data_IF_808158615754
#
_entry.id   IF_808158615754
#
_cell.length_a   1.000
_cell.length_b   1.000
_cell.length_c   1.000
_cell.angle_alpha   90.00
_cell.angle_beta   90.00
_cell.angle_gamma   90.00
#
_symmetry.space_group_name_H-M   'P 1'
#
loop_
_entity.id
_entity.type
_entity.pdbx_description
1 polymer ?
#
# COMPACT_ATOMS: atom_id res chain seq x y z
N UNK A 1 -7.14 -31.49 -1.45
CA UNK A 1 -8.55 -30.30 -1.64
C UNK A 1 -7.45 -28.88 -2.01
N UNK A 2 -8.16 -28.51 -3.65
CA UNK A 2 -6.80 -27.47 -3.65
C UNK A 2 -7.23 -26.22 -2.88
N UNK A 3 -6.99 -25.32 -1.90
CA UNK A 3 -7.02 -24.48 -0.75
C UNK A 3 -6.47 -23.08 -1.53
N UNK A 4 -7.46 -22.31 -1.81
CA UNK A 4 -7.50 -20.69 -2.20
C UNK A 4 -7.57 -19.78 -1.08
N UNK A 5 -7.50 -18.63 -1.08
CA UNK A 5 -7.80 -17.63 -0.24
C UNK A 5 -8.35 -16.36 -1.22
N UNK A 6 -9.20 -15.96 -0.44
CA UNK A 6 -10.04 -14.49 -0.61
C UNK A 6 -10.11 -13.47 0.09
N UNK A 7 -10.26 -12.44 -0.11
CA UNK A 7 -10.43 -11.37 0.43
C UNK A 7 -12.00 -11.02 1.43
N UNK A 8 -12.35 -11.10 2.32
CA UNK A 8 -13.89 -11.44 2.68
C UNK A 8 -14.03 -9.66 3.57
N UNK A 9 -13.13 -9.34 4.07
CA UNK A 9 -13.18 -7.62 4.41
C UNK A 9 -11.81 -6.55 3.96
N UNK A 10 -12.78 -5.24 3.70
CA UNK A 10 -11.77 -4.47 3.24
C UNK A 10 -11.66 -3.02 4.67
N UNK A 11 -10.59 -2.36 4.89
CA UNK A 11 -10.83 -1.42 5.92
C UNK A 11 -9.50 -0.73 5.57
N UNK A 12 -9.63 0.34 5.72
CA UNK A 12 -8.83 1.55 5.65
C UNK A 12 -8.67 3.25 6.77
N UNK A 13 -7.82 3.78 6.71
CA UNK A 13 -7.71 4.48 7.84
C UNK A 13 -6.69 6.08 7.02
N UNK A 14 -7.36 7.08 7.22
CA UNK A 14 -6.55 8.33 6.86
C UNK A 14 -6.58 9.31 8.31
N UNK A 15 -5.15 9.62 8.33
CA UNK A 15 -5.13 10.58 9.56
C UNK A 15 -5.88 11.82 9.08
N UNK A 16 -6.41 12.76 9.98
CA UNK A 16 -7.28 13.85 10.38
C UNK A 16 -7.32 15.01 10.12
N UNK A 17 -5.55 15.24 9.64
CA UNK A 17 -4.59 16.13 8.89
C UNK A 17 -4.74 16.14 7.52
N UNK A 18 -6.31 16.60 7.14
CA UNK A 18 -5.82 16.80 5.43
C UNK A 18 -5.29 17.89 5.52
N UNK A 19 -4.28 18.24 4.12
CA UNK A 19 -3.51 19.17 3.85
C UNK A 19 -4.20 19.65 2.57
N UNK A 20 -4.60 20.27 1.87
CA UNK A 20 -4.89 20.88 0.44
C UNK A 20 -3.49 21.73 -0.31
N UNK A 21 -2.86 21.58 -1.09
CA UNK A 21 -1.92 21.96 -2.16
C UNK A 21 -2.09 23.49 -1.66
N UNK A 22 -2.60 23.96 -1.48
CA UNK A 22 -2.99 25.62 -0.76
C UNK A 22 -2.59 25.71 0.70
N UNK A 23 -2.55 25.09 1.40
CA UNK A 23 -2.27 24.48 2.84
C UNK A 23 -0.31 24.64 3.15
N UNK A 24 -0.43 23.49 2.11
CA UNK A 24 1.22 22.70 1.80
C UNK A 24 1.99 24.06 1.33
N UNK A 25 1.55 24.59 0.06
CA UNK A 25 2.41 25.64 -0.44
C UNK A 25 2.58 26.87 0.17
N UNK A 26 1.93 27.10 1.77
CA UNK A 26 2.03 28.08 2.52
C UNK A 26 2.58 27.68 3.29
N UNK A 27 2.86 26.33 3.96
CA UNK A 27 3.78 26.07 4.57
C UNK A 27 5.46 25.90 3.80
N UNK A 28 5.33 25.39 2.81
CA UNK A 28 6.94 25.38 2.23
C UNK A 28 7.29 26.65 1.95
N UNK A 29 6.27 27.92 1.35
CA UNK A 29 6.58 29.44 1.27
C UNK A 29 7.48 30.03 2.91
N UNK A 30 7.21 29.57 3.85
CA UNK A 30 7.48 29.93 5.52
C UNK A 30 8.65 29.23 5.42
N UNK A 31 9.47 28.46 4.37
CA UNK A 31 11.04 27.57 4.60
C UNK A 31 11.68 27.99 3.06
N UNK A 32 10.90 29.03 2.48
CA UNK A 32 11.91 29.78 1.28
C UNK A 32 11.76 28.84 -0.08
N UNK A 33 10.39 28.01 0.38
CA UNK A 33 10.44 27.05 -0.84
C UNK A 33 9.44 27.50 -1.90
N UNK A 34 9.63 27.89 -3.14
CA UNK A 34 8.01 28.30 -3.80
C UNK A 34 7.77 27.00 -4.68
N UNK A 35 6.01 27.02 -4.56
CA UNK A 35 5.23 26.05 -5.35
C UNK A 35 4.28 26.88 -5.79
N UNK A 36 3.20 25.54 -6.25
CA UNK A 36 1.79 26.25 -6.60
C UNK A 36 0.95 25.26 -6.46
N UNK A 37 -0.21 25.12 -6.16
CA UNK A 37 -1.74 24.36 -6.81
C UNK A 37 -1.51 23.45 -8.24
N UNK A 38 -0.86 24.87 -9.27
CA UNK A 38 -1.24 24.13 -10.33
C UNK A 38 -0.52 23.28 -10.91
N UNK A 39 1.42 24.39 -10.13
CA UNK A 39 2.10 23.15 -10.58
C UNK A 39 2.01 21.63 -10.35
N UNK A 40 1.49 21.42 -8.38
CA UNK A 40 1.39 19.93 -7.95
C UNK A 40 0.35 19.46 -9.15
N UNK A 41 -1.11 19.70 -9.14
CA UNK A 41 -2.18 19.04 -9.85
C UNK A 41 -1.16 18.87 -11.51
N UNK A 42 -0.96 19.55 -12.14
CA UNK A 42 -0.21 19.55 -12.99
C UNK A 42 0.60 18.35 -13.42
N UNK A 43 1.58 17.95 -12.26
CA UNK A 43 2.36 17.55 -12.41
C UNK A 43 2.13 15.72 -11.74
N UNK A 44 1.44 15.99 -10.76
CA UNK A 44 1.33 14.60 -9.94
C UNK A 44 -0.42 14.26 -9.91
N UNK A 45 -1.17 15.37 -10.65
CA UNK A 45 -2.92 15.00 -10.24
C UNK A 45 -3.21 15.05 -8.67
N UNK A 46 -2.33 15.67 -8.04
CA UNK A 46 -2.69 15.27 -6.26
C UNK A 46 -3.20 17.08 -5.93
N UNK A 47 -4.14 16.65 -5.05
CA UNK A 47 -4.79 17.85 -4.62
C UNK A 47 -4.73 18.35 -3.39
N UNK A 48 -4.80 17.46 -2.39
CA UNK A 48 -4.61 17.07 -1.25
C UNK A 48 -3.43 15.76 -0.67
N UNK A 49 -3.56 15.58 0.62
CA UNK A 49 -2.63 14.14 1.40
C UNK A 49 -2.50 14.78 3.31
N UNK A 50 -2.75 13.69 3.43
CA UNK A 50 -3.14 13.67 4.92
C UNK A 50 -1.86 13.07 6.11
N UNK A 51 -1.49 14.46 7.03
CA UNK A 51 -0.63 13.59 7.68
C UNK A 51 -0.33 13.62 9.02
N UNK A 52 0.04 12.36 9.56
CA UNK A 52 -0.02 11.84 10.89
C UNK A 52 0.88 12.82 12.03
N UNK A 53 0.09 13.13 12.98
CA UNK A 53 0.47 13.77 14.21
C UNK A 53 1.58 13.12 14.45
N UNK A 54 2.89 14.14 14.84
CA UNK A 54 3.75 13.38 15.56
C UNK A 54 4.03 12.66 16.88
N UNK A 55 3.08 12.23 17.45
CA UNK A 55 3.23 11.40 18.07
C UNK A 55 2.28 10.00 18.00
N UNK A 56 1.35 10.04 16.55
CA UNK A 56 0.95 8.95 16.21
C UNK A 56 1.92 7.88 15.38
N UNK A 57 1.90 6.58 15.67
CA UNK A 57 3.19 5.75 15.14
C UNK A 57 2.22 4.90 13.87
N UNK A 58 3.46 4.05 12.83
CA UNK A 58 2.64 3.23 11.67
C UNK A 58 1.47 2.32 12.22
N UNK A 59 1.63 1.66 13.38
CA UNK A 59 1.02 0.99 13.74
C UNK A 59 -0.30 1.25 14.76
N UNK A 60 -0.86 2.55 14.41
CA UNK A 60 -1.71 3.09 15.15
C UNK A 60 -2.65 3.45 13.81
N UNK A 61 -2.04 3.68 12.47
CA UNK A 61 -2.69 3.79 11.35
C UNK A 61 -3.46 2.30 11.11
N UNK A 62 -2.09 1.24 11.18
CA UNK A 62 -2.74 0.03 10.81
C UNK A 62 -3.61 -0.44 11.76
N UNK A 63 -3.89 0.04 12.89
CA UNK A 63 -4.86 -0.74 14.39
C UNK A 63 -5.91 -0.02 13.74
N UNK A 64 -6.40 0.98 13.41
CA UNK A 64 -7.66 1.36 12.69
C UNK A 64 -7.84 0.99 11.47
N UNK A 65 -7.31 0.96 10.46
CA UNK A 65 -7.78 0.18 8.98
C UNK A 65 -8.15 -1.42 9.58
N UNK A 66 -7.32 -1.94 10.39
CA UNK A 66 -7.60 -3.28 10.82
C UNK A 66 -9.08 -3.50 11.45
N UNK A 67 -9.59 -2.57 12.37
CA UNK A 67 -10.48 -2.46 12.89
C UNK A 67 -11.86 -2.16 12.16
N UNK A 68 -11.54 -1.83 11.27
CA UNK A 68 -12.73 -1.44 9.88
C UNK A 68 -12.60 -2.94 9.03
N UNK A 69 -10.95 -3.65 8.39
CA UNK A 69 -11.38 -4.88 7.65
C UNK A 69 -12.12 -5.58 8.64
N UNK A 70 -11.81 -5.91 9.95
CA UNK A 70 -12.36 -7.03 10.55
C UNK A 70 -14.06 -6.98 10.95
N UNK A 71 -14.74 -5.58 11.16
CA UNK A 71 -15.95 -5.26 11.06
C UNK A 71 -16.63 -5.60 10.05
N UNK A 72 -15.82 -5.12 8.84
CA UNK A 72 -16.81 -5.74 7.21
C UNK A 72 -16.60 -7.47 7.57
N UNK A 73 -15.22 -8.09 7.56
CA UNK A 73 -15.22 -9.21 7.41
C UNK A 73 -16.11 -10.21 8.42
N UNK A 74 -16.93 -9.29 9.59
CA UNK A 74 -17.94 -10.10 10.66
C UNK A 74 -16.56 -10.96 11.38
N UNK A 75 -15.13 -10.49 11.72
CA UNK A 75 -14.53 -11.57 12.56
C UNK A 75 -13.70 -10.61 13.55
N UNK A 76 -13.60 -10.76 14.63
CA UNK A 76 -12.59 -10.54 16.08
C UNK A 76 -11.92 -10.80 15.81
N UNK A 77 -10.17 -9.82 16.31
CA UNK A 77 -9.48 -10.25 16.21
C UNK A 77 -8.80 -11.07 17.05
N UNK A 78 -9.42 -12.57 17.29
CA UNK A 78 -8.34 -13.93 17.65
C UNK A 78 -8.89 -14.97 16.84
N UNK A 79 -9.67 -14.55 15.81
CA UNK A 79 -10.09 -15.06 14.69
C UNK A 79 -8.67 -15.47 13.52
N UNK A 80 -7.91 -14.43 13.68
CA UNK A 80 -6.78 -13.88 13.27
C UNK A 80 -5.27 -15.40 13.25
N UNK A 81 -4.92 -15.63 12.43
CA UNK A 81 -3.61 -16.62 12.93
C UNK A 81 -2.45 -16.07 12.12
N UNK A 82 -2.56 -14.90 10.93
CA UNK A 82 -1.32 -14.22 10.92
C UNK A 82 -1.67 -12.65 10.60
N UNK A 83 -0.64 -11.80 11.10
CA UNK A 83 -0.14 -10.67 10.40
C UNK A 83 0.66 -10.52 9.84
N UNK A 84 0.41 -9.92 8.86
CA UNK A 84 1.45 -8.91 7.95
C UNK A 84 1.74 -7.66 7.28
N UNK A 85 2.35 -6.89 8.18
CA UNK A 85 2.86 -5.15 7.90
C UNK A 85 3.22 -5.07 6.63
N UNK A 86 2.72 -4.46 5.49
CA UNK A 86 3.97 -3.95 4.81
C UNK A 86 4.30 -2.67 5.22
N UNK A 87 5.24 -2.21 5.46
CA UNK A 87 5.92 -0.72 5.13
C UNK A 87 6.87 -0.43 5.62
N UNK A 88 7.07 0.83 5.02
CA UNK A 88 8.84 1.48 5.29
C UNK A 88 9.21 2.70 6.05
N UNK A 89 8.06 2.24 7.16
CA UNK A 89 8.14 3.49 8.07
C UNK A 89 7.96 2.66 9.61
N UNK A 90 8.48 2.09 9.91
CA UNK A 90 7.97 0.67 11.05
C UNK A 90 8.24 2.02 12.52
N UNK A 91 7.56 1.50 13.26
CA UNK A 91 7.75 2.04 14.44
C UNK A 91 8.69 2.02 15.15
N UNK A 92 9.46 1.21 14.95
CA UNK A 92 10.67 1.02 15.61
C UNK A 92 11.84 0.05 15.24
N UNK A 93 13.21 -0.08 14.79
CA UNK A 93 13.89 -0.92 14.60
C UNK A 93 13.26 -2.32 14.40
N UNK A 94 13.30 -2.94 15.82
CA UNK A 94 12.35 -4.36 16.16
C UNK A 94 11.43 -3.64 17.53
N UNK A 95 10.94 -4.39 18.26
CA UNK A 95 10.17 -5.80 17.05
C UNK A 95 8.77 -5.08 15.60
N UNK A 96 8.59 -6.00 15.18
CA UNK A 96 8.00 -5.35 14.11
C UNK A 96 6.71 -4.88 13.90
N UNK A 97 6.63 -3.97 13.57
CA UNK A 97 4.94 -3.00 13.27
C UNK A 97 4.12 -4.03 13.34
N UNK A 98 4.03 -5.30 12.82
CA UNK A 98 3.01 -6.03 13.03
C UNK A 98 2.82 -6.89 14.29
N UNK A 99 3.87 -6.89 14.70
CA UNK A 99 4.14 -7.47 16.67
C UNK A 99 3.13 -6.33 17.49
N UNK A 100 3.78 -5.66 17.46
CA UNK A 100 3.26 -4.12 18.33
C UNK A 100 1.56 -3.99 17.58
N UNK A 101 1.27 -4.01 16.39
CA UNK A 101 -0.49 -4.26 15.78
C UNK A 101 -0.73 -5.64 16.73
N UNK A 102 -0.35 -6.08 16.73
CA UNK A 102 -1.11 -7.82 17.37
C UNK A 102 -1.60 -7.20 18.62
N UNK A 103 -0.31 -6.81 19.26
CA UNK A 103 -0.51 -6.53 20.68
C UNK A 103 -1.80 -5.49 21.29
N UNK A 104 -1.58 -4.35 20.17
CA UNK A 104 -2.68 -3.42 20.03
C UNK A 104 -4.63 -4.10 19.76
N UNK A 105 -4.02 -4.73 19.26
CA UNK A 105 -5.54 -5.46 18.69
C UNK A 105 -6.34 -6.69 20.09
N UNK A 106 -4.61 -7.42 20.75
CA UNK A 106 -5.35 -7.59 21.89
C UNK A 106 -5.83 -7.30 23.08
N UNK A 107 -5.88 -6.04 22.43
CA UNK A 107 -6.42 -4.99 24.01
C UNK A 107 -7.91 -4.38 23.36
N UNK A 108 -8.33 -4.91 22.37
CA UNK A 108 -9.70 -4.91 22.13
C UNK A 108 -10.64 -6.08 22.40
N UNK A 109 -11.35 -5.56 23.36
CA UNK A 109 -12.21 -6.48 23.70
C UNK A 109 -11.75 -7.33 24.54
N UNK A 110 -11.03 -7.18 25.68
CA UNK A 110 -9.91 -8.35 26.30
C UNK A 110 -9.44 -9.25 25.87
N UNK A 111 -9.43 -9.38 25.00
CA UNK A 111 -9.04 -10.66 23.43
C UNK A 111 -7.62 -11.15 24.15
N UNK A 112 -7.60 -10.62 25.18
CA UNK A 112 -5.25 -10.65 25.04
C UNK A 112 -5.29 -11.68 25.26
N UNK A 113 -6.04 -13.15 25.10
CA UNK A 113 -6.15 -14.67 24.87
C UNK A 113 -5.42 -14.92 23.74
N UNK A 114 -6.43 -14.42 22.85
CA UNK A 114 -6.93 -14.99 21.59
C UNK A 114 -6.17 -15.32 20.28
N UNK A 115 -5.94 -13.31 20.32
CA UNK A 115 -4.87 -13.24 19.22
C UNK A 115 -3.22 -13.70 19.56
N UNK A 116 -2.98 -13.72 20.58
CA UNK A 116 -1.38 -14.20 21.49
C UNK A 116 -1.16 -15.74 20.39
N UNK A 117 -0.08 -15.81 19.68
CA UNK A 117 0.30 -16.89 19.29
C UNK A 117 -0.24 -17.06 17.49
N UNK A 118 -0.60 -16.00 16.95
CA UNK A 118 -0.90 -15.60 15.55
C UNK A 118 0.61 -15.63 15.15
N UNK A 119 1.12 -15.53 13.95
CA UNK A 119 2.54 -14.72 13.42
C UNK A 119 2.53 -13.80 13.07
N UNK A 120 3.17 -13.23 13.47
CA UNK A 120 3.73 -11.37 13.15
C UNK A 120 4.53 -11.46 12.60
N UNK A 121 4.82 -10.40 11.62
CA UNK A 121 5.82 -9.85 10.84
C UNK A 121 5.40 -8.69 9.73
N UNK A 122 6.85 -8.14 9.13
CA UNK A 122 6.78 -7.00 8.70
C UNK A 122 7.04 -7.45 7.32
N UNK A 123 6.76 -6.72 6.15
CA UNK A 123 7.58 -6.75 5.13
C UNK A 123 7.79 -5.79 4.04
N UNK A 124 8.80 -5.51 3.42
CA UNK A 124 9.64 -4.11 3.32
C UNK A 124 9.55 -4.47 1.42
N UNK A 125 8.87 -3.49 0.79
CA UNK A 125 9.44 -3.55 -0.59
C UNK A 125 8.61 -2.22 -0.76
N UNK A 126 8.79 -0.95 0.19
CA UNK A 126 8.38 0.32 -0.45
C UNK A 126 6.85 0.10 -0.74
N UNK A 127 6.34 0.98 -2.06
CA UNK A 127 5.25 1.08 -2.65
C UNK A 127 4.74 -0.47 -3.25
N UNK A 128 5.66 -1.22 -3.38
CA UNK A 128 5.16 -2.87 -4.04
C UNK A 128 4.74 -3.66 -2.64
N UNK A 129 4.47 -2.83 -1.55
CA UNK A 129 4.94 -3.68 -0.51
C UNK A 129 3.75 -4.66 0.26
N UNK A 130 2.54 -3.90 -0.27
CA UNK A 130 0.97 -4.63 -0.28
C UNK A 130 0.98 -5.78 -1.37
N UNK A 131 1.82 -5.73 -2.39
CA UNK A 131 1.54 -6.85 -3.39
C UNK A 131 2.19 -8.13 -2.78
N UNK A 132 3.07 -7.52 -2.15
CA UNK A 132 4.22 -8.61 -1.58
C UNK A 132 3.59 -9.06 -0.64
N UNK A 133 3.08 -8.10 0.16
CA UNK A 133 2.57 -9.06 1.85
C UNK A 133 1.10 -9.85 1.63
N UNK A 134 0.43 -9.44 0.29
CA UNK A 134 -0.35 -10.49 0.33
C UNK A 134 -0.17 -11.69 -0.69
N UNK A 135 0.86 -11.81 -1.47
CA UNK A 135 1.52 -12.39 -2.20
C UNK A 135 1.88 -13.79 -1.27
N UNK A 136 2.17 -13.54 0.09
CA UNK A 136 3.32 -13.86 0.93
C UNK A 136 2.20 -14.65 2.31
N UNK A 137 1.21 -13.84 2.24
CA UNK A 137 -0.26 -14.38 2.78
C UNK A 137 -1.15 -15.21 2.20
N UNK A 138 -1.31 -14.97 0.71
CA UNK A 138 -2.00 -16.63 -0.36
C UNK A 138 -1.26 -17.57 -0.25
N UNK A 139 0.74 -17.63 -0.39
CA UNK A 139 1.18 -18.61 -0.52
C UNK A 139 0.89 -19.60 1.06
N UNK A 140 0.96 -18.80 2.35
CA UNK A 140 1.36 -19.27 3.66
C UNK A 140 -0.48 -20.03 3.60
N UNK A 141 -1.32 -19.06 3.31
CA UNK A 141 -2.63 -19.69 3.28
C UNK A 141 -2.89 -20.94 2.64
N UNK A 142 -2.80 -20.90 0.97
CA UNK A 142 -2.15 -22.31 0.49
C UNK A 142 -1.40 -23.42 0.96
N UNK A 143 -0.76 -23.21 1.99
CA UNK A 143 0.25 -24.03 2.13
C UNK A 143 -0.47 -24.78 3.62
N UNK A 144 -1.37 -24.01 3.51
CA UNK A 144 -1.65 -24.50 4.83
C UNK A 144 -0.92 -24.13 6.05
N UNK A 145 -0.57 -23.34 6.10
CA UNK A 145 0.58 -22.20 6.91
C UNK A 145 -0.49 -21.25 8.24
N UNK A 146 -1.15 -21.05 7.45
CA UNK A 146 -2.35 -19.76 8.05
C UNK A 146 -4.05 -20.26 7.53
N UNK A 147 -4.94 -19.82 8.07
CA UNK A 147 -6.43 -19.93 7.67
C UNK A 147 -6.89 -18.17 7.65
N UNK A 148 -6.34 -17.53 8.10
CA UNK A 148 -7.27 -16.45 8.30
C UNK A 148 -6.00 -15.47 8.74
N UNK A 149 -5.55 -14.05 7.77
CA UNK A 149 -4.47 -13.38 7.65
C UNK A 149 -5.34 -11.75 7.91
N UNK A 150 -4.59 -10.98 8.43
CA UNK A 150 -4.53 -9.66 8.43
C UNK A 150 -3.22 -9.05 7.44
N UNK A 151 -3.64 -8.25 6.14
CA UNK A 151 -2.73 -8.33 5.59
C UNK A 151 -2.92 -6.43 5.33
N UNK A 152 -1.90 -5.65 5.65
CA UNK A 152 -2.43 -4.19 5.96
C UNK A 152 -0.71 -3.77 5.27
N UNK A 153 -1.53 -2.29 4.73
CA UNK A 153 -0.30 -1.14 4.25
C UNK A 153 -0.77 -0.25 5.05
N UNK A 154 0.45 0.28 5.88
CA UNK A 154 0.35 1.34 6.63
C UNK A 154 1.31 2.08 6.61
N UNK A 155 1.39 3.70 6.53
CA UNK A 155 2.92 4.52 5.94
C UNK A 155 3.01 5.90 6.23
N UNK A 156 3.73 6.11 7.35
CA UNK A 156 3.80 7.67 7.68
C UNK A 156 5.48 7.94 6.65
N UNK A 157 4.95 8.43 5.64
CA UNK A 157 5.83 8.97 4.67
C UNK A 157 6.28 10.30 5.01
N UNK A 158 5.42 10.77 5.67
CA UNK A 158 5.90 12.52 5.60
C UNK A 158 7.05 12.46 6.76
N UNK A 159 7.19 11.72 7.35
CA UNK A 159 8.40 12.10 8.17
C UNK A 159 10.03 11.51 7.30
N UNK A 160 9.81 11.27 6.62
CA UNK A 160 10.96 10.69 5.36
C UNK A 160 11.09 11.75 4.45
N UNK A 161 10.02 13.11 4.20
CA UNK A 161 10.32 14.03 3.48
C UNK A 161 11.28 15.38 3.92
N UNK A 162 12.35 15.80 2.42
CA UNK A 162 12.70 16.70 2.89
C UNK A 162 11.90 17.78 2.18
N UNK A 163 11.51 18.63 3.41
CA UNK A 163 10.53 19.82 2.56
C UNK A 163 11.27 21.24 2.21
N UNK A 164 12.48 20.98 2.14
CA UNK A 164 13.09 21.68 1.31
C UNK A 164 13.18 21.39 -0.54
N UNK A 165 13.12 19.97 -0.46
CA UNK A 165 12.66 19.61 -1.83
C UNK A 165 11.56 19.52 -2.45
N UNK A 166 10.72 20.30 -3.22
CA UNK A 166 9.35 20.47 -3.67
C UNK A 166 8.98 19.57 -4.40
N UNK A 167 9.96 18.49 -5.18
CA UNK A 167 9.95 17.87 -6.12
C UNK A 167 9.68 16.03 -5.71
N UNK A 168 9.59 16.03 -3.97
CA UNK A 168 9.54 15.22 -3.53
C UNK A 168 8.23 15.12 -2.41
N UNK A 169 8.55 16.22 -1.53
CA UNK A 169 7.87 16.85 -0.31
C UNK A 169 6.28 16.77 -0.84
N UNK A 170 5.99 17.07 -2.25
CA UNK A 170 4.62 17.21 -2.79
C UNK A 170 4.04 15.95 -3.03
N UNK A 171 4.51 14.77 -2.83
CA UNK A 171 4.04 13.88 -3.59
C UNK A 171 3.14 13.12 -2.88
N UNK A 172 4.01 12.72 -1.41
CA UNK A 172 3.76 11.66 -0.37
C UNK A 172 2.24 12.06 0.53
N UNK A 173 1.86 11.25 1.36
CA UNK A 173 1.07 11.34 2.33
C UNK A 173 0.83 10.20 2.85
N UNK A 174 0.34 9.79 4.05
CA UNK A 174 -0.11 9.23 5.70
C UNK A 174 -1.13 8.54 5.84
N UNK A 175 -1.60 7.09 5.75
CA UNK A 175 -2.66 6.28 5.91
C UNK A 175 -2.19 5.01 5.99
N UNK A 176 -3.44 4.44 6.09
CA UNK A 176 -3.17 2.72 6.14
C UNK A 176 -4.64 2.42 5.64
N UNK A 177 -4.45 1.09 5.04
CA UNK A 177 -5.04 0.04 4.66
C UNK A 177 -4.89 -1.35 4.90
N UNK A 178 -5.94 -1.88 5.02
CA UNK A 178 -6.44 -3.79 5.51
C UNK A 178 -7.20 -4.08 4.47
N UNK A 179 -6.56 -5.93 4.30
CA UNK A 179 -7.85 -6.76 4.16
C UNK A 179 -7.81 -7.81 4.88
N UNK A 180 -8.91 -9.12 5.05
CA UNK A 180 -8.98 -9.89 5.54
C UNK A 180 -8.81 -10.77 4.70
N UNK A 181 -7.72 -11.62 4.87
CA UNK A 181 -8.01 -12.84 3.45
C UNK A 181 -8.22 -13.92 4.29
N UNK A 182 -9.05 -14.83 3.84
CA UNK A 182 -9.16 -16.12 4.68
C UNK A 182 -8.95 -17.64 3.67
N UNK A 183 -9.04 -18.72 4.12
CA UNK A 183 -8.71 -19.61 3.30
C UNK A 183 -10.55 -20.10 2.61
N UNK A 184 -10.03 -20.73 0.96
CA UNK A 184 -11.68 -20.82 0.78
C UNK A 184 -11.39 -22.01 -0.39
N UNK A 185 -12.61 -22.71 -0.69
CA UNK A 185 -12.45 -23.58 -1.51
C UNK A 185 -12.68 -23.31 -3.12
N UNK A 186 -12.74 -21.40 -2.98
CA UNK A 186 -13.00 -21.23 -4.53
C UNK A 186 -12.30 -20.17 -4.30
N UNK A 187 -11.43 -19.87 -6.02
CA UNK A 187 -10.56 -19.22 -5.79
C UNK A 187 -10.96 -17.49 -5.74
N UNK A 188 -10.16 -17.35 -5.21
CA UNK A 188 -10.60 -15.35 -4.38
C UNK A 188 -9.06 -14.64 -5.50
N UNK A 189 -8.10 -14.95 -4.89
CA UNK A 189 -6.90 -14.83 -5.54
C UNK A 189 -6.67 -15.61 -7.02
N UNK A 190 -6.43 -15.25 -7.66
CA UNK A 190 -6.51 -15.94 -8.61
C UNK A 190 -4.70 -16.24 -9.32
N UNK A 191 -4.01 -15.01 -9.18
CA UNK A 191 -2.76 -15.20 -9.05
C UNK A 191 -1.83 -14.09 -8.74
N UNK A 192 -0.57 -14.36 -8.65
CA UNK A 192 0.37 -13.49 -8.25
C UNK A 192 1.73 -13.12 -8.83
N UNK A 193 2.40 -12.34 -8.65
CA UNK A 193 3.24 -12.16 -9.62
C UNK A 193 4.13 -11.11 -8.92
N UNK A 194 6.05 -11.34 -8.80
CA UNK A 194 6.62 -10.21 -7.40
C UNK A 194 7.96 -10.30 -8.55
N UNK A 195 8.51 -9.34 -8.39
CA UNK A 195 10.08 -9.33 -8.71
C UNK A 195 10.65 -8.11 -8.24
N UNK A 196 12.17 -7.99 -8.01
CA UNK A 196 13.02 -7.13 -7.42
C UNK A 196 14.11 -6.88 -7.97
N UNK A 197 14.99 -5.87 -8.67
CA UNK A 197 16.29 -5.49 -9.25
C UNK A 197 17.17 -4.54 -8.85
N UNK A 198 18.08 -4.98 -7.64
CA UNK A 198 18.65 -4.44 -6.96
C UNK A 198 19.74 -3.59 -7.76
N UNK A 199 19.53 -3.85 -8.91
CA UNK A 199 20.60 -2.53 -9.89
C UNK A 199 20.05 -0.73 -9.71
N UNK A 200 18.43 -0.75 -9.18
CA UNK A 200 18.21 0.31 -9.00
C UNK A 200 18.12 0.85 -8.18
N UNK A 201 18.57 0.35 -6.98
CA UNK A 201 18.28 0.54 -5.64
C UNK A 201 18.59 2.10 -5.55
N UNK A 202 19.43 2.79 -6.21
CA UNK A 202 20.06 4.37 -6.01
C UNK A 202 18.71 5.52 -6.24
N UNK A 203 17.90 5.09 -7.30
CA UNK A 203 17.06 5.91 -8.01
C UNK A 203 15.63 6.15 -7.06
N UNK A 204 15.59 5.36 -5.79
CA UNK A 204 14.61 5.56 -4.89
C UNK A 204 15.04 4.99 -3.35
N UNK A 205 15.27 6.27 -2.34
CA UNK A 205 16.00 5.33 -1.40
C UNK A 205 16.33 6.47 -0.24
N UNK A 206 16.30 5.23 0.91
CA UNK A 206 16.48 6.68 2.25
C UNK A 206 17.50 5.89 2.73
N UNK A 207 18.57 6.57 2.69
CA UNK A 207 19.93 6.28 2.58
C UNK A 207 20.52 5.74 4.19
N UNK A 208 19.73 6.38 5.03
CA UNK A 208 20.11 6.82 6.45
C UNK A 208 20.12 5.57 7.06
N UNK A 209 21.06 4.67 7.95
CA UNK A 209 20.74 4.03 8.88
C UNK A 209 21.25 3.74 10.29
N UNK A 210 20.90 3.24 11.16
CA UNK A 210 21.18 3.53 12.61
C UNK A 210 22.77 2.43 13.04
N UNK A 211 23.56 3.71 13.63
CA UNK A 211 24.66 2.74 14.05
C UNK A 211 25.15 3.23 15.28
N UNK A 212 25.60 2.92 16.16
CA UNK A 212 26.66 3.53 17.91
C UNK A 212 25.10 4.30 18.28
N UNK A 213 23.70 3.96 18.06
CA UNK A 213 22.51 4.96 18.29
C UNK A 213 22.42 5.92 17.66
N UNK A 214 22.84 6.71 16.67
CA UNK A 214 23.04 7.29 16.06
C UNK A 214 21.90 7.27 14.33
N UNK A 215 21.86 8.32 13.60
CA UNK A 215 21.62 7.75 12.24
C UNK A 215 22.84 8.30 11.33
N UNK A 216 23.41 7.21 11.22
CA UNK A 216 24.42 7.92 10.20
C UNK A 216 24.08 7.87 8.46
N UNK A 217 24.46 8.75 7.69
CA UNK A 217 23.68 8.74 6.29
C UNK A 217 22.58 10.07 5.89
N UNK A 218 21.88 9.86 5.05
CA UNK A 218 20.59 11.03 5.03
C UNK A 218 19.42 10.22 5.51
N UNK A 219 18.89 10.52 6.08
CA UNK A 219 17.40 10.17 6.41
C UNK A 219 16.31 10.57 6.20
N UNK A 220 16.65 11.11 4.80
CA UNK A 220 15.68 11.67 3.72
C UNK A 220 15.71 11.17 3.15
N UNK A 221 14.18 11.17 2.42
CA UNK A 221 14.31 10.31 0.71
C UNK A 221 14.86 11.05 -0.13
N UNK A 222 15.04 10.11 -1.01
CA UNK A 222 15.80 10.64 -2.63
C UNK A 222 15.03 9.66 -3.20
N UNK A 223 15.14 10.66 -4.63
CA UNK A 223 13.91 10.28 -5.67
C UNK A 223 14.80 10.48 -7.02
N UNK A 224 14.93 10.28 -7.87
CA UNK A 224 15.19 10.17 -9.54
C UNK A 224 13.90 10.31 -9.97
N UNK A 225 12.74 11.35 -9.80
CA UNK A 225 11.42 10.85 -10.75
C UNK A 225 11.64 10.49 -12.22
N UNK A 226 12.34 10.73 -13.22
CA UNK A 226 12.66 10.72 -14.33
C UNK A 226 13.05 9.18 -14.93
N UNK A 227 13.88 8.67 -13.95
CA UNK A 227 14.29 7.03 -14.03
C UNK A 227 13.33 6.17 -12.99
N UNK A 228 12.73 6.55 -12.50
CA UNK A 228 11.23 5.92 -11.83
C UNK A 228 10.45 6.04 -12.85
N UNK A 229 9.87 6.95 -13.34
CA UNK A 229 8.72 6.83 -14.11
C UNK A 229 9.06 6.19 -15.48
N UNK A 230 10.22 6.12 -15.81
CA UNK A 230 10.91 5.48 -17.28
C UNK A 230 10.80 4.11 -17.05
N UNK A 231 10.89 3.43 -15.96
CA UNK A 231 11.07 2.16 -15.05
C UNK A 231 9.25 1.07 -14.60
N UNK A 232 8.58 2.45 -14.17
CA UNK A 232 7.48 1.91 -13.70
C UNK A 232 6.59 1.69 -14.47
N UNK A 233 6.39 2.27 -15.76
CA UNK A 233 5.62 1.96 -16.76
C UNK A 233 5.53 0.57 -17.51
N UNK A 234 6.97 0.20 -17.81
CA UNK A 234 7.07 -1.06 -18.29
C UNK A 234 6.95 -2.28 -17.51
N UNK A 235 7.20 -2.17 -16.46
CA UNK A 235 7.92 -3.10 -15.42
C UNK A 235 5.95 -3.64 -14.48
N UNK A 236 5.32 -2.17 -14.40
CA UNK A 236 3.91 -2.61 -14.11
C UNK A 236 3.19 -3.48 -15.40
N UNK A 237 3.40 -2.86 -16.83
CA UNK A 237 2.98 -3.88 -18.14
C UNK A 237 3.46 -5.32 -17.98
N UNK A 238 4.59 -5.59 -17.95
CA UNK A 238 5.30 -6.88 -17.57
C UNK A 238 4.83 -8.10 -16.31
N UNK A 239 4.22 -7.07 -15.31
CA UNK A 239 4.02 -8.14 -14.05
C UNK A 239 1.90 -8.28 -14.64
N UNK A 240 1.40 -7.44 -14.75
CA UNK A 240 0.14 -7.45 -15.57
C UNK A 240 0.09 -8.69 -16.19
N UNK A 241 1.04 -8.67 -17.31
CA UNK A 241 0.66 -9.37 -18.35
C UNK A 241 1.19 -10.81 -17.89
N UNK A 242 2.27 -10.91 -16.55
CA UNK A 242 2.35 -12.03 -16.16
C UNK A 242 1.20 -13.13 -15.57
N UNK A 243 0.22 -12.04 -14.39
CA UNK A 243 -0.70 -12.79 -13.61
C UNK A 243 -1.85 -12.82 -14.38
N UNK A 244 -1.95 -12.33 -15.79
CA UNK A 244 -3.01 -12.66 -16.98
C UNK A 244 -2.73 -14.03 -17.40
N UNK A 245 -1.49 -14.14 -17.68
CA UNK A 245 -0.78 -15.72 -18.59
C UNK A 245 -1.55 -16.95 -17.51
N UNK A 246 -0.78 -16.53 -16.33
CA UNK A 246 -0.77 -17.46 -14.92
C UNK A 246 -2.36 -17.49 -14.91
N UNK A 247 -3.30 -17.01 -14.70
CA UNK A 247 -4.50 -16.99 -14.39
C UNK A 247 -4.87 -17.65 -15.69
N UNK A 248 -4.82 -17.55 -17.34
CA UNK A 248 -5.73 -17.65 -18.29
C UNK A 248 -6.58 -16.60 -18.72
N UNK A 249 -6.36 -15.42 -17.78
CA UNK A 249 -7.67 -14.08 -17.82
C UNK A 249 -7.18 -13.08 -19.00
N UNK A 250 -8.33 -12.98 -20.01
CA UNK A 250 -7.50 -11.69 -21.11
C UNK A 250 -7.50 -10.61 -20.29
N UNK A 251 -7.06 -9.38 -20.94
CA UNK A 251 -7.59 -8.04 -20.24
C UNK A 251 -8.52 -7.31 -20.60
N UNK A 252 -9.33 -8.14 -21.47
CA UNK A 252 -10.41 -7.70 -21.33
C UNK A 252 -11.94 -8.07 -20.28
N UNK A 253 -11.14 -9.03 -19.88
CA UNK A 253 -12.34 -9.72 -18.20
C UNK A 253 -11.87 -8.71 -17.36
N UNK A 254 -10.61 -8.28 -17.14
CA UNK A 254 -10.43 -6.96 -15.73
C UNK A 254 -11.71 -5.82 -15.68
N UNK A 255 -12.50 -6.16 -15.03
CA UNK A 255 -13.39 -5.20 -14.18
C UNK A 255 -12.38 -3.43 -13.76
N UNK A 256 -11.85 -3.79 -13.21
CA UNK A 256 -11.00 -2.85 -12.65
C UNK A 256 -9.57 -2.57 -12.49
N UNK A 257 -9.10 -1.62 -12.42
CA UNK A 257 -7.36 -1.89 -12.28
C UNK A 257 -7.55 -0.81 -11.29
N UNK A 258 -6.80 -1.56 -9.93
CA UNK A 258 -6.24 -0.15 -8.84
C UNK A 258 -4.99 -0.71 -8.54
N UNK A 259 -4.18 -0.08 -9.06
CA UNK A 259 -2.79 0.63 -9.26
C UNK A 259 -2.31 1.15 -7.90
N UNK A 260 -1.20 1.15 -7.49
CA UNK A 260 -0.10 1.85 -6.51
C UNK A 260 -0.61 3.66 -7.25
N UNK A 261 -1.21 4.28 -6.53
CA UNK A 261 -1.15 5.63 -6.50
C UNK A 261 -0.16 6.88 -6.45
N UNK A 262 0.95 6.75 -7.61
CA UNK A 262 2.33 7.21 -6.88
C UNK A 262 1.80 8.80 -7.60
N UNK A 263 1.31 8.57 -8.90
CA UNK A 263 1.50 9.86 -9.50
C UNK A 263 0.27 9.39 -10.87
N UNK A 264 -0.69 10.38 -10.97
CA UNK A 264 -1.72 10.41 -12.71
C UNK A 264 -1.56 9.77 -13.74
N UNK A 265 0.21 10.81 -13.96
CA UNK A 265 1.15 10.47 -15.35
C UNK A 265 1.29 8.94 -15.75
N UNK A 266 1.45 8.16 -13.92
CA UNK A 266 2.28 6.67 -14.29
C UNK A 266 0.55 5.73 -14.64
N UNK A 267 -0.04 6.21 -13.81
CA UNK A 267 -1.51 5.72 -13.62
C UNK A 267 -1.99 5.71 -15.27
N UNK A 268 -2.29 6.66 -15.66
CA UNK A 268 -2.61 6.91 -17.23
C UNK A 268 -1.91 6.14 -18.28
N UNK A 269 -0.53 5.88 -17.82
CA UNK A 269 0.53 5.61 -19.17
C UNK A 269 -0.28 3.75 -18.60
N UNK A 270 0.33 3.10 -17.75
CA UNK A 270 -0.49 1.99 -17.58
C UNK A 270 -1.81 1.57 -17.67
N UNK A 271 -2.50 2.40 -17.38
CA UNK A 271 -4.01 1.86 -17.86
C UNK A 271 -3.99 1.63 -19.47
N UNK A 272 -3.49 2.99 -20.43
CA UNK A 272 -3.18 2.71 -21.52
C UNK A 272 -2.28 1.54 -22.35
N UNK A 273 -1.31 1.33 -21.32
CA UNK A 273 -0.71 0.40 -21.53
C UNK A 273 -1.28 -1.28 -21.81
N UNK A 274 -2.28 -1.23 -20.56
CA UNK A 274 -3.33 -3.04 -20.85
C UNK A 274 -4.22 -2.77 -21.48
N UNK A 275 -4.69 -1.45 -22.13
CA UNK A 275 -5.59 -0.89 -23.38
C UNK A 275 -7.14 -0.88 -22.60
N UNK A 276 -6.87 -0.22 -20.99
CA UNK A 276 -7.86 -0.11 -20.43
C UNK A 276 -8.64 1.16 -20.42
N UNK A 277 -9.82 1.67 -20.25
CA UNK A 277 -10.21 2.99 -20.41
C UNK A 277 -9.99 3.33 -18.68
N UNK A 278 -9.33 4.55 -18.55
CA UNK A 278 -9.78 4.89 -17.53
C UNK A 278 -10.88 5.45 -16.39
N UNK A 279 -11.78 4.87 -17.09
CA UNK A 279 -13.50 4.45 -16.51
C UNK A 279 -13.29 3.23 -15.25
N UNK A 280 -12.08 2.77 -15.92
CA UNK A 280 -11.88 1.24 -15.25
C UNK A 280 -11.09 1.38 -13.62
N UNK A 281 -10.49 2.37 -14.38
CA UNK A 281 -9.00 2.61 -12.82
C UNK A 281 -9.59 3.53 -11.91
N UNK A 282 -9.33 2.67 -10.91
CA UNK A 282 -9.52 3.38 -8.92
C UNK A 282 -8.38 4.58 -8.90
N UNK A 283 -9.26 5.85 -9.02
CA UNK A 283 -8.39 6.82 -8.47
C UNK A 283 -8.61 7.10 -7.13
N UNK A 284 -7.64 7.37 -6.77
CA UNK A 284 -7.15 8.06 -4.80
C UNK A 284 -6.37 9.39 -5.09
N UNK A 285 -5.30 9.15 -5.62
CA UNK A 285 -3.97 9.65 -5.85
C UNK A 285 -4.46 11.43 -5.64
N UNK A 286 -5.28 11.92 -5.98
CA UNK A 286 -6.26 13.02 -6.49
C UNK A 286 -6.23 13.76 -4.57
N UNK A 287 -6.56 12.94 -3.46
CA UNK A 287 -7.18 13.13 -2.40
C UNK A 287 -6.45 12.26 -1.35
N UNK A 288 -5.47 11.50 -1.71
CA UNK A 288 -4.80 11.01 -0.48
C UNK A 288 -2.76 10.98 -0.68
N UNK A 289 -2.53 11.82 -1.82
CA UNK A 289 -1.59 11.06 -2.09
C UNK A 289 -0.66 10.30 -2.29
N UNK A 290 0.61 9.58 -2.60
CA UNK A 290 0.98 8.67 -2.58
C UNK A 290 1.60 8.26 -0.77
N UNK A 291 0.90 7.58 -1.10
CA UNK A 291 0.91 6.85 0.41
C UNK A 291 1.27 5.40 0.38
N UNK A 292 2.82 5.34 -0.39
CA UNK A 292 3.21 4.29 -0.47
C UNK A 292 2.33 3.19 -0.47
N UNK A 293 3.08 2.06 0.26
CA UNK A 293 2.46 1.00 0.73
C UNK A 293 0.92 0.51 1.42
N UNK A 294 0.37 1.52 1.82
CA UNK A 294 -0.73 1.66 1.90
C UNK A 294 -1.60 2.21 0.91
N UNK A 295 -1.48 2.73 -0.19
CA UNK A 295 -2.26 3.19 -1.31
C UNK A 295 -3.11 2.35 -2.06
N UNK A 296 -2.79 1.17 -2.65
CA UNK A 296 -3.49 -0.17 -3.10
C UNK A 296 -4.87 0.12 -2.20
N UNK A 297 -4.00 -0.44 -0.66
CA UNK A 297 -5.59 -1.34 0.36
C UNK A 297 -6.60 -0.40 0.41
N UNK A 298 -5.98 1.55 0.51
CA UNK A 298 -6.47 2.28 0.99
C UNK A 298 -7.65 2.72 -0.52
N UNK A 299 -6.71 2.69 -1.66
CA UNK A 299 -7.38 2.43 -3.26
C UNK A 299 -8.85 1.58 -2.91
N UNK A 300 -8.59 0.03 -2.78
CA UNK A 300 -9.74 -0.91 -2.67
C UNK A 300 -10.71 -0.97 -1.48
N UNK A 301 -10.36 -0.41 -0.83
CA UNK A 301 -11.02 0.06 0.27
C UNK A 301 -12.60 0.92 0.17
N UNK A 302 -11.98 2.15 -0.39
CA UNK A 302 -12.97 3.40 -0.79
C UNK A 302 -13.52 2.82 -2.27
N UNK A 303 -13.39 2.03 -3.15
CA UNK A 303 -14.05 1.22 -4.15
C UNK A 303 -14.80 0.70 -3.88
N UNK A 304 -14.54 -0.87 -2.72
CA UNK A 304 -15.68 -1.12 -2.02
C UNK A 304 -16.99 -0.65 -1.53
N UNK A 305 -16.14 0.96 -0.16
CA UNK A 305 -17.47 1.01 0.27
C UNK A 305 -18.12 2.19 -0.57
N UNK A 306 -17.74 2.31 -1.85
CA UNK A 306 -18.79 3.61 -2.28
C UNK A 306 -18.89 2.92 -3.32
N UNK A 307 -19.33 1.78 -3.02
CA UNK A 307 -20.00 -0.10 -4.62
C UNK A 307 -19.60 0.49 -6.15
N UNK A 308 -18.44 1.37 -6.29
CA UNK A 308 -17.09 1.52 -7.58
C UNK A 308 -17.02 -0.37 -7.95
N UNK A 309 -16.73 -0.87 -7.08
CA UNK A 309 -16.48 -2.06 -7.12
C UNK A 309 -17.24 -2.91 -6.11
N UNK A 310 -18.05 -4.54 -7.10
CA UNK A 310 -18.68 -4.98 -6.57
C UNK A 310 -18.12 -6.46 -6.36
N UNK A 311 -18.57 -7.71 -5.67
CA UNK A 311 -18.63 -8.96 -5.15
C UNK A 311 -18.36 -9.73 -6.88
N UNK A 312 -17.52 -10.25 -6.82
CA UNK A 312 -17.14 -11.64 -7.61
C UNK A 312 -16.33 -10.73 -9.51
N UNK A 313 -16.39 -9.37 -9.19
CA UNK A 313 -15.67 -8.67 -10.17
C UNK A 313 -14.21 -9.08 -10.58
N UNK A 314 -13.97 -8.61 -11.86
CA UNK A 314 -12.07 -9.31 -11.69
C UNK A 314 -11.29 -8.12 -11.25
N UNK A 315 -10.58 -7.87 -10.44
CA UNK A 315 -9.78 -7.18 -10.12
C UNK A 315 -8.08 -7.27 -10.22
N UNK A 316 -7.17 -6.09 -11.02
CA UNK A 316 -5.82 -6.05 -11.42
C UNK A 316 -5.47 -5.24 -10.14
N UNK A 317 -4.81 -5.94 -8.95
CA UNK A 317 -3.77 -4.93 -8.52
C UNK A 317 -2.25 -4.51 -8.67
N UNK A 318 -1.81 -3.58 -8.88
CA UNK A 318 -0.52 -3.93 -9.42
C UNK A 318 0.24 -2.36 -8.32
N UNK A 319 1.89 -2.68 -8.14
CA UNK A 319 2.88 -1.97 -7.38
C UNK A 319 4.18 -1.78 -8.15
N UNK A 320 4.60 -0.83 -7.61
CA UNK A 320 6.14 -0.64 -8.35
C UNK A 320 6.91 0.26 -6.93
N UNK A 321 7.88 -0.03 -6.57
CA UNK A 321 8.90 0.65 -5.72
C UNK A 321 9.82 0.75 -5.49
N UNK A 322 10.62 1.12 -4.67
CA UNK A 322 11.99 1.30 -4.42
C UNK A 322 12.41 -0.03 -4.47
N UNK A 323 14.03 -0.07 -4.63
CA UNK A 323 14.44 -1.76 -4.23
C UNK A 323 15.40 -1.74 -6.21
N UNK A 324 14.59 -1.57 -6.95
CA UNK A 324 13.46 -1.58 -7.52
C UNK A 324 12.52 -2.59 -7.19
N UNK A 325 11.70 -2.57 -6.91
CA UNK A 325 10.52 -3.52 -6.75
C UNK A 325 9.36 -3.47 -7.88
N UNK A 326 8.68 -4.40 -8.05
CA UNK A 326 7.61 -4.70 -8.73
C UNK A 326 6.51 -5.99 -8.96
N UNK A 327 5.46 -6.00 -9.24
CA UNK A 327 4.64 -7.24 -9.18
C UNK A 327 2.98 -6.60 -9.08
N UNK A 328 2.16 -7.27 -9.40
CA UNK A 328 0.64 -7.69 -9.77
C UNK A 328 -0.08 -8.54 -8.92
N UNK A 329 -0.95 -8.76 -8.33
CA UNK A 329 -2.17 -9.28 -8.17
C UNK A 329 -3.16 -9.35 -8.53
N UNK A 330 -3.77 -10.36 -9.59
CA UNK A 330 -5.24 -10.88 -10.32
C UNK A 330 -5.74 -11.38 -9.21
N UNK A 331 -6.91 -10.70 -8.77
CA UNK A 331 -8.25 -11.82 -8.16
C UNK A 331 -9.51 -11.04 -8.21
N UNK A 332 -10.13 -12.14 -8.00
CA UNK A 332 -12.05 -11.92 -7.93
C UNK A 332 -12.29 -11.37 -6.07
N UNK A 333 -12.67 -10.44 -6.15
CA UNK A 333 -13.32 -10.37 -4.63
C UNK A 333 -15.03 -10.82 -4.50
#
# INVERSE_FOLDING_TARGET
MTRFSRITGTGSYLPPRRLTNADLVAELAALGVESSDDWIVERTGIKARHFAAPEVMCSDLAFEACKNALAVAGRQPQDIDLIIVATSTPDMVFPSTACILQHKLAQMNDAAAGIAGAAAFDVQAVCTGFIYALTVADAMIRAGNATRALVVGSEIFSRLLDFKDRTTCVLFGDGAGAVVLEASETAGILSTDIHANGKHVGILCVPGHVSDGNVLGDPLLKMDGQAVFKLAVGLLEDAAHAVLNKAGVQESEIDWLIPHQANIRIIQSTAKKLKLSMDKVVLTVQDHGNTSAASIPLALDKAVRTGQVKPNQTLMLEGVGGGFTWGAVLLKL
#
